data_IF_056419770279
#
_entry.id   IF_056419770279
#
_cell.length_a   1.000
_cell.length_b   1.000
_cell.length_c   1.000
_cell.angle_alpha   90.00
_cell.angle_beta   90.00
_cell.angle_gamma   90.00
#
_symmetry.space_group_name_H-M   'P 1'
#
loop_
_entity.id
_entity.type
_entity.pdbx_description
1 polymer ?
#
# COMPACT_ATOMS: atom_id res chain seq x y z
N UNK A 1 33.87 -23.14 32.52
CA UNK A 1 34.17 -21.78 32.34
C UNK A 1 34.03 -21.88 30.81
N UNK A 2 34.70 -22.32 30.01
CA UNK A 2 34.36 -22.28 28.53
C UNK A 2 33.16 -22.55 27.68
N UNK A 3 32.45 -22.81 28.47
CA UNK A 3 31.00 -23.27 27.61
C UNK A 3 30.16 -22.06 27.84
N UNK A 4 30.27 -21.35 28.87
CA UNK A 4 29.74 -20.41 29.86
C UNK A 4 30.05 -18.90 29.07
N UNK A 5 31.43 -18.87 28.86
CA UNK A 5 32.03 -17.76 27.92
C UNK A 5 31.81 -17.68 27.20
N UNK A 6 31.40 -18.96 26.08
CA UNK A 6 31.08 -18.62 24.78
C UNK A 6 29.49 -18.23 24.75
N UNK A 7 28.78 -18.86 25.76
CA UNK A 7 27.05 -18.58 25.58
C UNK A 7 27.29 -17.01 26.17
N UNK A 8 28.21 -15.90 26.98
CA UNK A 8 27.85 -15.07 27.27
C UNK A 8 28.48 -14.11 25.71
N UNK A 9 29.86 -14.02 25.42
CA UNK A 9 29.91 -13.77 24.24
C UNK A 9 28.64 -13.92 23.01
N UNK A 10 28.34 -15.41 22.60
CA UNK A 10 27.03 -15.21 22.04
C UNK A 10 25.85 -14.41 21.82
N UNK A 11 25.32 -14.03 23.02
CA UNK A 11 24.49 -13.99 23.93
C UNK A 11 24.78 -11.92 23.57
N UNK A 12 26.15 -11.49 24.09
CA UNK A 12 26.71 -10.30 23.51
C UNK A 12 26.81 -10.07 21.95
N UNK A 13 26.98 -10.44 20.66
CA UNK A 13 27.20 -10.57 19.78
C UNK A 13 25.55 -10.44 19.44
N UNK A 14 24.48 -11.44 19.56
CA UNK A 14 23.18 -11.15 19.57
C UNK A 14 22.72 -10.03 19.43
N UNK A 15 22.75 -9.29 21.16
CA UNK A 15 22.25 -8.21 21.61
C UNK A 15 23.23 -7.10 20.77
N UNK A 16 24.40 -7.19 20.48
CA UNK A 16 25.10 -5.93 19.49
C UNK A 16 24.13 -5.59 18.67
N UNK A 17 24.05 -7.59 17.49
CA UNK A 17 23.23 -6.97 16.32
C UNK A 17 22.07 -6.84 16.50
N UNK A 18 21.30 -6.85 17.32
CA UNK A 18 20.09 -6.44 17.52
C UNK A 18 19.86 -4.85 17.05
N UNK A 19 20.69 -4.51 18.80
CA UNK A 19 20.94 -2.77 18.61
C UNK A 19 21.59 -1.78 17.27
N UNK A 20 22.67 -2.57 16.81
CA UNK A 20 23.35 -1.88 15.62
C UNK A 20 22.59 -2.13 14.45
N UNK A 21 21.69 -3.20 13.99
CA UNK A 21 20.44 -3.37 12.54
C UNK A 21 19.95 -2.23 12.51
N UNK A 22 19.17 -1.68 13.08
CA UNK A 22 18.64 -0.33 12.81
C UNK A 22 18.87 0.71 12.71
N UNK A 23 20.16 1.50 13.32
CA UNK A 23 21.37 2.06 12.47
C UNK A 23 22.12 1.67 11.38
N UNK A 24 22.20 0.55 11.00
CA UNK A 24 22.63 0.35 9.70
C UNK A 24 21.60 0.25 8.77
N UNK A 25 20.40 -0.15 9.28
CA UNK A 25 18.88 -0.06 8.08
C UNK A 25 19.08 1.49 7.97
N UNK A 26 18.67 2.14 8.64
CA UNK A 26 18.16 4.01 8.65
C UNK A 26 19.47 4.07 7.40
N UNK A 27 21.18 3.94 8.42
CA UNK A 27 22.15 4.71 7.80
C UNK A 27 22.47 4.10 6.17
N UNK A 28 21.76 2.79 5.08
CA UNK A 28 21.40 1.93 4.22
C UNK A 28 20.96 3.20 3.60
N UNK A 29 19.37 3.23 4.23
CA UNK A 29 17.72 4.02 3.37
C UNK A 29 18.08 5.45 3.41
N UNK A 30 19.12 6.01 4.39
CA UNK A 30 19.57 7.51 4.11
C UNK A 30 20.34 7.26 2.94
N UNK A 31 21.43 6.92 2.84
CA UNK A 31 22.43 6.84 1.46
C UNK A 31 21.76 6.49 -0.09
N UNK A 32 20.77 5.37 0.03
CA UNK A 32 19.99 5.37 -0.79
C UNK A 32 18.87 6.61 -1.35
N UNK A 33 18.49 6.81 -0.46
CA UNK A 33 17.71 8.24 -0.74
C UNK A 33 17.89 9.73 -1.44
N UNK A 34 19.70 9.43 -0.73
CA UNK A 34 20.48 10.82 -1.30
C UNK A 34 20.67 9.96 -2.80
N UNK A 35 21.33 9.10 -3.19
CA UNK A 35 21.59 8.95 -4.64
C UNK A 35 21.16 9.73 -5.67
N UNK A 36 21.46 10.32 -6.94
CA UNK A 36 20.95 11.12 -7.74
C UNK A 36 20.15 9.83 -8.33
N UNK A 37 18.91 10.87 -8.70
CA UNK A 37 17.73 9.70 -9.46
C UNK A 37 17.79 9.56 -10.95
N UNK A 38 17.67 8.42 -11.50
CA UNK A 38 18.55 8.57 -12.48
C UNK A 38 17.89 8.93 -14.17
N UNK A 39 17.80 9.85 -14.67
CA UNK A 39 17.24 10.30 -16.10
C UNK A 39 16.04 9.09 -16.16
N UNK A 40 16.55 8.53 -16.65
CA UNK A 40 15.23 7.80 -17.59
C UNK A 40 14.37 7.22 -16.40
N UNK A 41 14.72 6.97 -15.29
CA UNK A 41 13.82 6.86 -14.04
C UNK A 41 12.47 7.45 -14.18
N UNK A 42 13.30 8.99 -14.23
CA UNK A 42 12.10 9.97 -13.90
C UNK A 42 11.52 9.70 -15.25
N UNK A 43 11.30 10.15 -16.28
CA UNK A 43 10.82 9.50 -17.82
C UNK A 43 9.82 8.42 -17.37
N UNK A 44 9.98 7.31 -16.62
CA UNK A 44 9.04 6.03 -16.74
C UNK A 44 8.23 6.95 -15.51
N UNK A 45 8.37 7.49 -14.56
CA UNK A 45 7.49 8.16 -13.42
C UNK A 45 6.20 8.72 -13.95
N UNK A 46 6.97 9.93 -15.00
CA UNK A 46 6.19 11.24 -15.64
C UNK A 46 5.00 10.34 -16.72
N UNK A 47 5.30 8.80 -17.22
CA UNK A 47 4.11 8.51 -17.64
C UNK A 47 3.53 7.65 -17.02
N UNK A 48 3.65 6.98 -15.98
CA UNK A 48 3.15 5.88 -15.03
C UNK A 48 2.33 6.42 -13.82
N UNK A 49 2.80 8.04 -13.57
CA UNK A 49 2.12 8.36 -12.59
C UNK A 49 1.77 10.16 -12.50
N UNK A 50 0.14 10.04 -13.57
CA UNK A 50 -0.04 11.37 -14.16
C UNK A 50 0.07 12.24 -12.70
N UNK A 51 0.04 12.52 -11.33
CA UNK A 51 0.25 13.01 -10.42
C UNK A 51 1.19 13.62 -10.13
N UNK A 52 2.40 12.63 -10.44
CA UNK A 52 4.08 13.35 -10.64
C UNK A 52 4.16 14.77 -10.90
N UNK A 53 3.83 15.35 -12.53
CA UNK A 53 3.95 16.22 -12.27
C UNK A 53 3.26 17.90 -11.84
N UNK A 54 2.13 17.10 -10.66
CA UNK A 54 1.95 18.10 -9.87
C UNK A 54 2.42 18.00 -8.52
N UNK A 55 3.43 17.37 -8.30
CA UNK A 55 4.31 17.55 -6.63
C UNK A 55 5.42 18.49 -6.75
N UNK A 56 5.26 19.29 -6.00
CA UNK A 56 6.24 20.54 -5.48
C UNK A 56 7.75 19.64 -5.78
N UNK A 57 8.33 20.49 -6.21
CA UNK A 57 9.79 19.87 -6.35
C UNK A 57 10.56 19.13 -4.75
N UNK A 58 9.88 19.50 -3.57
CA UNK A 58 10.64 19.04 -2.38
C UNK A 58 9.72 17.41 -2.41
N UNK A 59 8.48 17.35 -2.85
CA UNK A 59 7.48 16.27 -2.73
C UNK A 59 8.27 15.12 -3.77
N UNK A 60 8.74 15.39 -4.58
CA UNK A 60 9.34 14.92 -6.34
C UNK A 60 10.72 14.36 -5.65
N UNK A 61 11.13 14.67 -5.27
CA UNK A 61 12.86 14.50 -4.07
C UNK A 61 12.78 13.68 -3.14
N UNK A 62 11.87 13.88 -2.28
CA UNK A 62 10.65 12.95 -1.35
C UNK A 62 10.81 11.56 -2.14
N UNK A 63 9.39 11.44 -2.81
CA UNK A 63 9.09 10.23 -3.54
C UNK A 63 10.33 9.78 -4.34
N UNK A 64 11.06 9.97 -5.00
CA UNK A 64 12.24 9.66 -5.29
C UNK A 64 13.07 8.79 -4.94
N UNK A 65 13.39 9.28 -3.57
CA UNK A 65 14.23 8.96 -2.72
C UNK A 65 13.13 7.53 -2.06
N UNK A 66 12.08 7.32 -1.69
CA UNK A 66 11.20 6.27 -1.27
C UNK A 66 11.46 5.53 -2.37
N UNK A 67 11.26 5.59 -3.28
CA UNK A 67 11.06 4.89 -4.58
C UNK A 67 12.68 3.91 -4.61
N UNK A 68 13.47 4.56 -4.44
CA UNK A 68 14.96 3.67 -4.64
C UNK A 68 15.03 2.99 -2.95
N UNK A 69 14.55 3.31 -2.29
CA UNK A 69 14.71 2.69 -0.86
C UNK A 69 13.78 1.37 -1.28
N UNK A 70 12.36 1.30 -1.85
CA UNK A 70 11.40 0.37 -2.11
C UNK A 70 12.34 -0.45 -2.75
N UNK A 71 12.73 -0.19 -4.08
CA UNK A 71 13.42 -1.04 -5.19
C UNK A 71 14.24 -1.82 -4.51
N UNK A 72 15.48 -1.17 -3.65
CA UNK A 72 16.28 -1.75 -3.05
C UNK A 72 16.29 -2.80 -1.74
N UNK A 73 15.01 -2.95 -1.03
CA UNK A 73 14.37 -3.52 0.22
C UNK A 73 13.50 -4.65 -0.74
N UNK A 74 12.75 -4.35 -1.68
CA UNK A 74 11.28 -5.27 -2.26
C UNK A 74 11.74 -6.35 -3.37
N UNK A 75 11.40 -7.27 -3.45
CA UNK A 75 11.49 -8.30 -4.28
C UNK A 75 10.46 -8.37 -5.78
N UNK A 76 10.45 -8.06 -6.68
CA UNK A 76 9.96 -8.15 -7.48
C UNK A 76 9.64 -9.21 -8.52
N UNK A 77 8.52 -10.37 -8.48
CA UNK A 77 8.81 -11.55 -9.17
C UNK A 77 7.77 -11.84 -10.16
N UNK A 78 8.24 -11.86 -11.32
CA UNK A 78 7.41 -11.86 -12.77
C UNK A 78 6.65 -13.78 -12.63
N UNK A 79 5.65 -13.77 -12.35
CA UNK A 79 4.86 -15.30 -12.33
C UNK A 79 4.02 -15.23 -13.86
N UNK A 80 3.62 -16.73 -13.97
CA UNK A 80 2.87 -16.80 -15.47
C UNK A 80 3.82 -16.86 -16.57
N UNK A 81 5.57 -16.50 -16.25
CA UNK A 81 6.18 -16.86 -17.76
C UNK A 81 6.49 -14.90 -17.96
N UNK A 82 5.94 -14.29 -17.34
CA UNK A 82 6.51 -12.65 -17.28
C UNK A 82 7.84 -12.51 -16.87
N UNK A 83 8.35 -12.22 -17.59
CA UNK A 83 10.09 -10.72 -17.64
C UNK A 83 9.46 -9.67 -16.96
N UNK A 84 10.25 -9.45 -15.36
CA UNK A 84 9.93 -8.32 -14.83
C UNK A 84 10.66 -7.03 -15.44
N UNK A 85 10.24 -6.02 -16.04
CA UNK A 85 10.93 -4.57 -16.55
C UNK A 85 11.14 -3.83 -15.26
N UNK A 86 11.91 -2.78 -16.01
CA UNK A 86 12.43 -1.75 -14.89
C UNK A 86 11.10 -0.76 -15.01
N UNK A 87 10.51 -0.77 -15.62
CA UNK A 87 9.25 0.23 -16.03
C UNK A 87 8.01 -0.41 -14.95
N UNK A 88 8.03 -1.91 -14.98
CA UNK A 88 7.06 -2.50 -14.09
C UNK A 88 7.47 -2.61 -12.50
N UNK A 89 8.29 -2.19 -12.48
CA UNK A 89 9.01 -2.39 -10.85
C UNK A 89 8.79 -1.05 -10.38
N UNK A 90 9.17 0.29 -11.43
CA UNK A 90 9.10 1.86 -11.14
C UNK A 90 7.90 2.15 -10.83
N UNK A 91 6.79 1.56 -11.95
CA UNK A 91 5.13 1.94 -11.99
C UNK A 91 4.61 1.61 -10.50
N UNK A 92 4.72 0.19 -10.50
CA UNK A 92 4.54 -0.33 -8.78
C UNK A 92 5.18 0.45 -7.60
N UNK A 93 6.38 0.68 -7.65
CA UNK A 93 7.07 1.47 -6.37
C UNK A 93 6.73 2.94 -6.08
N UNK A 94 6.53 3.72 -7.41
CA UNK A 94 6.33 5.09 -7.82
C UNK A 94 4.31 5.23 -6.72
N UNK A 95 3.32 4.42 -7.12
CA UNK A 95 2.51 4.22 -6.75
C UNK A 95 2.39 3.97 -5.26
N UNK A 96 3.17 3.00 -5.24
CA UNK A 96 2.96 2.09 -3.94
C UNK A 96 4.02 3.35 -2.33
N UNK A 97 5.05 4.20 -3.41
CA UNK A 97 5.72 5.17 -2.26
C UNK A 97 4.84 6.78 -2.00
N UNK A 98 3.28 7.10 -2.84
CA UNK A 98 2.70 7.70 -2.33
C UNK A 98 1.90 7.63 -1.51
N UNK A 99 1.71 6.71 -1.06
CA UNK A 99 0.92 6.56 0.46
C UNK A 99 2.37 6.50 1.92
N UNK A 100 3.24 6.32 1.54
CA UNK A 100 4.74 6.98 2.41
C UNK A 100 5.01 7.93 2.01
N UNK A 101 4.92 8.96 1.26
CA UNK A 101 5.59 10.19 0.71
C UNK A 101 5.78 11.31 2.08
N UNK A 102 5.17 10.90 3.36
CA UNK A 102 4.81 12.24 4.41
C UNK A 102 5.72 11.20 5.64
N UNK A 103 5.58 9.85 5.36
CA UNK A 103 5.84 8.82 6.36
C UNK A 103 7.19 8.39 7.12
N UNK A 104 6.92 8.02 8.23
CA UNK A 104 7.71 7.95 8.97
C UNK A 104 9.27 6.90 9.03
N UNK A 105 9.81 6.21 7.87
CA UNK A 105 10.88 5.83 7.18
C UNK A 105 10.85 4.40 7.65
N UNK A 106 9.77 3.17 8.02
CA UNK A 106 9.19 2.30 7.15
C UNK A 106 8.68 1.96 5.77
N UNK A 107 9.10 1.23 5.57
CA UNK A 107 8.55 0.45 3.86
C UNK A 107 8.05 -0.87 4.07
N UNK A 108 7.06 -0.83 4.40
CA UNK A 108 6.22 -2.04 4.42
C UNK A 108 6.73 -2.99 5.10
N UNK A 109 7.24 -2.78 6.23
CA UNK A 109 8.01 -3.69 7.10
C UNK A 109 8.26 -5.47 7.23
N UNK A 110 5.99 -6.05 7.39
CA UNK A 110 6.25 -7.00 6.85
C UNK A 110 6.55 -7.75 5.05
N UNK A 111 5.78 -6.89 4.13
CA UNK A 111 6.16 -6.99 3.09
C UNK A 111 7.46 -7.47 2.44
N UNK A 112 7.67 -8.65 1.39
CA UNK A 112 8.78 -8.79 1.37
C UNK A 112 8.55 -8.84 -0.54
N UNK A 113 8.19 -9.70 -0.92
CA UNK A 113 7.79 -9.18 -2.43
C UNK A 113 6.45 -9.46 -3.38
N UNK A 114 6.69 -8.75 -4.39
CA UNK A 114 5.33 -8.44 -5.46
C UNK A 114 5.50 -9.30 -6.53
N UNK A 115 4.43 -9.99 -6.15
CA UNK A 115 4.17 -10.78 -7.65
C UNK A 115 4.00 -10.30 -8.41
N UNK A 116 3.81 -10.35 -9.96
CA UNK A 116 3.54 -9.63 -10.97
C UNK A 116 3.15 -10.85 -12.10
N UNK A 117 1.53 -10.84 -11.76
CA UNK A 117 1.15 -11.52 -13.72
C UNK A 117 1.05 -10.56 -14.63
N UNK A 118 0.73 -11.68 -15.81
CA UNK A 118 1.18 -10.55 -17.21
C UNK A 118 -0.92 -10.01 -17.17
N UNK A 119 -1.71 -10.78 -16.67
CA UNK A 119 -3.47 -10.20 -16.76
C UNK A 119 -3.51 -11.02 -15.10
N UNK A 120 -5.39 -10.44 -14.95
CA UNK A 120 -6.39 -11.01 -13.98
C UNK A 120 -6.12 -12.27 -14.23
N UNK A 121 -5.94 -13.16 -13.10
CA UNK A 121 -6.29 -14.31 -13.34
C UNK A 121 -7.17 -15.03 -11.86
N UNK A 122 -8.14 -16.07 -11.97
CA UNK A 122 -8.49 -16.58 -11.27
C UNK A 122 -7.96 -17.89 -10.87
N UNK A 123 -8.04 -18.27 -9.72
CA UNK A 123 -7.60 -19.37 -8.89
C UNK A 123 -8.41 -19.50 -8.35
N UNK A 124 -9.38 -21.19 -8.55
CA UNK A 124 -10.14 -21.74 -7.85
C UNK A 124 -9.67 -22.05 -6.48
N UNK A 125 -10.22 -21.74 -5.23
CA UNK A 125 -9.83 -21.95 -3.89
C UNK A 125 -10.66 -22.63 -3.54
N UNK A 126 -10.33 -24.10 -2.92
CA UNK A 126 -11.11 -25.39 -2.54
C UNK A 126 -10.45 -24.89 -1.07
N UNK A 127 -11.67 -23.74 -0.18
CA UNK A 127 -11.81 -24.35 0.92
C UNK A 127 -12.69 -25.67 1.67
N UNK A 128 -11.82 -26.02 2.87
CA UNK A 128 -12.49 -26.91 3.13
C UNK A 128 -13.12 -27.00 4.47
N UNK A 129 -14.53 -27.25 3.86
CA UNK A 129 -15.25 -27.00 4.95
C UNK A 129 -15.96 -28.11 6.01
N UNK A 130 -15.28 -28.71 7.41
CA UNK A 130 -15.48 -29.70 7.77
C UNK A 130 -15.31 -30.58 6.71
N UNK A 131 -16.09 -32.17 7.30
CA UNK A 131 -15.65 -33.52 6.75
C UNK A 131 -16.07 -33.42 5.28
N UNK A 132 -17.06 -32.65 4.41
CA UNK A 132 -17.26 -32.82 3.12
C UNK A 132 -17.94 -31.99 2.49
N UNK A 133 -17.78 -31.10 2.71
CA UNK A 133 -18.38 -29.70 1.78
C UNK A 133 -16.87 -28.78 1.15
N UNK A 134 -17.16 -29.50 -0.05
CA UNK A 134 -16.25 -28.31 -1.32
C UNK A 134 -17.38 -26.82 -1.69
N UNK A 135 -17.02 -25.68 -1.25
CA UNK A 135 -17.51 -24.76 -1.58
C UNK A 135 -16.89 -23.97 -2.84
N UNK A 136 -17.53 -24.16 -4.29
CA UNK A 136 -16.78 -23.73 -5.33
C UNK A 136 -17.31 -22.38 -5.17
N UNK A 137 -16.00 -21.53 -4.92
CA UNK A 137 -16.75 -20.31 -5.18
C UNK A 137 -16.03 -19.34 -6.01
N UNK A 138 -16.16 -18.61 -7.38
CA UNK A 138 -15.58 -17.90 -8.17
C UNK A 138 -15.09 -16.64 -7.29
N UNK A 139 -14.04 -16.36 -7.38
CA UNK A 139 -13.62 -15.25 -6.70
C UNK A 139 -12.93 -14.09 -7.48
N UNK A 140 -13.42 -13.57 -8.02
CA UNK A 140 -12.47 -12.05 -8.71
C UNK A 140 -11.19 -11.31 -8.19
N UNK A 141 -10.10 -12.37 -8.11
CA UNK A 141 -9.35 -12.00 -7.52
C UNK A 141 -8.64 -11.01 -8.21
N UNK A 142 -8.73 -9.93 -7.58
CA UNK A 142 -8.38 -8.79 -8.11
C UNK A 142 -7.51 -7.89 -6.88
N UNK A 143 -6.17 -8.10 -6.68
CA UNK A 143 -5.52 -8.20 -5.54
C UNK A 143 -5.95 -8.47 -4.22
N UNK A 144 -5.05 -9.54 -3.66
CA UNK A 144 -4.96 -10.01 -2.20
C UNK A 144 -3.69 -9.86 -2.17
N UNK A 145 -3.47 -9.46 -0.41
CA UNK A 145 -2.36 -9.97 0.10
C UNK A 145 -2.37 -11.06 0.58
N UNK A 146 -1.46 -12.08 -0.12
CA UNK A 146 -1.32 -13.31 0.17
C UNK A 146 -0.19 -13.15 1.19
N UNK A 147 -0.71 -13.49 2.08
CA UNK A 147 0.00 -13.40 3.75
C UNK A 147 0.85 -11.66 3.98
N UNK A 148 1.07 -12.02 5.46
CA UNK A 148 1.47 -10.36 5.36
C UNK A 148 2.92 -10.02 4.67
N UNK A 149 3.39 -10.92 4.02
CA UNK A 149 4.87 -10.76 3.24
C UNK A 149 4.64 -10.53 1.76
N UNK A 150 3.73 -11.00 0.92
CA UNK A 150 3.10 -10.77 -0.61
C UNK A 150 2.45 -9.97 -0.93
N UNK A 151 2.70 -9.61 -1.92
CA UNK A 151 0.96 -8.69 -2.66
C UNK A 151 1.05 -8.87 -3.75
N UNK A 152 0.14 -9.65 -4.88
CA UNK A 152 -0.03 -9.85 -5.99
C UNK A 152 -0.86 -8.79 -7.01
N UNK A 153 -0.40 -8.53 -7.98
CA UNK A 153 -0.49 -7.72 -9.10
C UNK A 153 -1.18 -7.92 -10.50
N UNK A 154 -1.62 -7.70 -11.03
CA UNK A 154 -2.33 -7.70 -12.53
C UNK A 154 -1.29 -6.87 -12.85
N UNK A 155 -0.35 -7.12 -14.32
CA UNK A 155 0.17 -6.01 -14.58
C UNK A 155 -0.50 -5.23 -15.76
N UNK A 156 -1.57 -5.88 -16.83
CA UNK A 156 -2.69 -4.85 -17.27
C UNK A 156 -3.29 -4.70 -16.56
N UNK A 157 -3.67 -4.57 -15.42
CA UNK A 157 -4.42 -3.78 -14.10
C UNK A 157 -3.73 -2.51 -13.93
N UNK A 158 -2.49 -2.59 -13.67
CA UNK A 158 -1.55 -1.35 -13.13
C UNK A 158 -1.70 -0.72 -14.44
N UNK A 159 -1.11 -1.13 -15.47
CA UNK A 159 -1.02 -0.26 -16.53
C UNK A 159 -2.73 0.39 -17.02
N UNK A 160 -3.44 0.27 -16.94
CA UNK A 160 -4.95 0.46 -16.87
C UNK A 160 -5.13 1.56 -15.68
N UNK A 161 -4.66 1.47 -14.73
CA UNK A 161 -4.80 2.24 -13.60
C UNK A 161 -3.83 3.55 -13.43
N UNK A 162 -2.66 3.58 -14.22
CA UNK A 162 -1.85 4.78 -14.49
C UNK A 162 -2.03 5.11 -15.91
N UNK A 163 -3.69 4.60 -16.54
CA UNK A 163 -3.82 5.39 -17.72
C UNK A 163 -4.99 6.25 -17.15
N UNK A 164 -6.14 5.63 -16.32
CA UNK A 164 -6.86 6.61 -15.84
C UNK A 164 -6.99 6.66 -14.21
N UNK A 165 -6.27 7.79 -13.62
CA UNK A 165 -5.87 7.77 -12.74
C UNK A 165 -6.91 8.75 -11.70
N UNK A 166 -8.40 8.76 -12.96
CA UNK A 166 -9.36 9.91 -12.66
C UNK A 166 -10.74 8.83 -11.96
N UNK A 167 -10.66 7.42 -12.46
CA UNK A 167 -11.67 6.60 -12.44
C UNK A 167 -12.13 6.55 -11.13
N UNK A 168 -11.01 6.24 -9.72
CA UNK A 168 -11.46 5.95 -8.47
C UNK A 168 -11.13 4.29 -8.02
N UNK A 169 -10.31 3.70 -9.20
CA UNK A 169 -9.65 2.70 -8.74
C UNK A 169 -8.08 2.42 -9.28
N UNK A 170 -7.64 1.56 -8.56
CA UNK A 170 -6.07 1.66 -8.47
C UNK A 170 -5.49 0.70 -7.47
N UNK A 171 -5.47 -0.59 -8.44
CA UNK A 171 -4.81 -1.83 -7.52
C UNK A 171 -3.81 -1.62 -6.52
N UNK A 172 -2.53 -1.28 -6.96
CA UNK A 172 -1.86 -0.63 -6.10
C UNK A 172 -2.00 -0.36 -5.08
N UNK A 173 -2.47 1.17 -5.21
CA UNK A 173 -3.12 2.00 -4.08
C UNK A 173 -3.65 1.02 -3.35
N UNK A 174 -4.94 0.56 -3.35
CA UNK A 174 -5.62 -0.69 -2.97
C UNK A 174 -5.07 -1.82 -1.86
N UNK A 175 -3.81 -2.49 -2.94
CA UNK A 175 -3.08 -3.79 -2.10
C UNK A 175 -2.12 -3.25 -1.35
N UNK A 176 -1.58 -1.53 -1.28
CA UNK A 176 -0.72 -1.23 -0.11
C UNK A 176 -1.28 -0.71 0.94
N UNK A 177 -2.79 -0.34 0.49
CA UNK A 177 -3.35 0.14 1.55
C UNK A 177 -3.57 -0.76 2.58
N UNK A 178 -3.73 -1.75 2.43
CA UNK A 178 -4.09 -3.38 2.93
C UNK A 178 -2.84 -3.77 3.89
N UNK A 179 -1.70 -3.50 2.94
CA UNK A 179 0.09 -3.70 3.69
C UNK A 179 -0.06 -2.71 5.04
N UNK A 180 -0.58 -1.03 4.82
CA UNK A 180 -0.83 -0.40 6.06
C UNK A 180 -1.27 -0.90 7.18
N UNK A 181 -2.76 -1.40 6.98
CA UNK A 181 -3.65 -1.91 7.75
C UNK A 181 -3.17 -3.47 8.59
N UNK A 182 -2.44 -4.01 7.99
CA UNK A 182 -2.21 -5.38 8.36
C UNK A 182 -0.46 -5.36 8.79
N UNK A 183 0.06 -3.84 9.16
CA UNK A 183 1.36 -3.88 9.96
C UNK A 183 1.30 -4.19 11.02
N UNK A 184 -0.01 -4.49 12.10
CA UNK A 184 0.05 -4.34 12.79
C UNK A 184 -0.30 -6.37 13.41
N UNK A 185 -0.67 -6.63 12.24
CA UNK A 185 -0.82 -8.08 11.95
C UNK A 185 -2.75 -8.41 11.87
N UNK A 186 -3.44 -7.33 12.01
CA UNK A 186 -4.76 -7.49 11.94
C UNK A 186 -5.45 -7.08 10.64
N UNK A 187 -6.34 -7.35 9.84
CA UNK A 187 -7.18 -6.61 8.76
C UNK A 187 -8.47 -6.08 8.82
N UNK A 188 -8.56 -4.98 9.29
CA UNK A 188 -9.77 -4.09 10.50
C UNK A 188 -10.09 -2.71 9.70
N UNK A 189 -9.27 -2.54 8.90
CA UNK A 189 -9.75 -1.32 8.58
C UNK A 189 -9.23 0.06 9.40
N UNK A 190 -8.18 -0.37 10.15
CA UNK A 190 -7.24 0.64 11.03
C UNK A 190 -5.48 0.56 10.96
N UNK A 191 -5.16 1.08 10.31
CA UNK A 191 -3.38 0.98 10.42
C UNK A 191 -2.86 1.94 11.24
N UNK A 192 -1.65 1.13 11.54
CA UNK A 192 -1.04 1.70 12.17
C UNK A 192 -0.66 3.89 12.77
N UNK A 193 -1.63 4.15 13.74
CA UNK A 193 -1.54 5.40 14.13
C UNK A 193 -0.88 6.37 14.92
N UNK A 194 -0.72 7.57 14.08
CA UNK A 194 0.38 8.16 15.04
C UNK A 194 0.85 8.58 16.43
N UNK A 195 -0.48 8.79 16.99
CA UNK A 195 -0.71 8.79 18.39
C UNK A 195 -2.07 7.85 18.65
N UNK A 196 -1.48 7.47 19.77
CA UNK A 196 -3.02 6.99 20.85
C UNK A 196 -4.21 7.52 20.58
N UNK A 197 -4.36 9.06 20.85
CA UNK A 197 -5.48 9.66 20.96
C UNK A 197 -6.16 9.46 19.63
N UNK A 198 -5.44 9.12 18.15
CA UNK A 198 -5.94 9.35 17.04
C UNK A 198 -6.90 8.16 16.86
N UNK A 199 -6.84 6.82 17.13
CA UNK A 199 -7.99 5.84 17.60
C UNK A 199 -9.16 6.21 18.08
N UNK A 200 -9.17 6.90 18.64
CA UNK A 200 -10.80 7.44 18.73
C UNK A 200 -11.94 7.73 17.88
N UNK A 201 -10.90 9.26 16.84
CA UNK A 201 -11.30 10.07 16.36
C UNK A 201 -11.54 8.88 14.95
N UNK A 202 -10.48 8.09 14.58
CA UNK A 202 -10.64 7.42 13.27
C UNK A 202 -11.77 5.96 13.24
N UNK A 203 -11.62 5.85 14.37
CA UNK A 203 -12.76 4.68 14.71
C UNK A 203 -14.42 5.04 14.60
N UNK A 204 -14.65 6.73 15.11
CA UNK A 204 -15.49 7.05 14.89
C UNK A 204 -15.88 7.17 13.29
N UNK A 205 -15.51 8.09 12.93
CA UNK A 205 -15.38 8.72 11.10
C UNK A 205 -15.24 7.56 10.62
N UNK A 206 -14.33 6.47 10.49
CA UNK A 206 -14.30 5.36 9.48
C UNK A 206 -15.86 4.64 9.72
N UNK A 207 -16.15 4.35 10.73
CA UNK A 207 -17.41 3.36 11.08
C UNK A 207 -18.40 4.05 10.71
N UNK A 208 -18.61 5.54 10.86
CA UNK A 208 -20.13 6.40 10.21
C UNK A 208 -19.95 6.55 8.73
N UNK A 209 -18.88 6.61 8.08
CA UNK A 209 -18.57 6.36 6.80
C UNK A 209 -18.98 5.38 5.89
N UNK A 210 -18.35 3.99 6.59
CA UNK A 210 -18.71 2.85 6.49
C UNK A 210 -19.58 2.15 6.23
N UNK A 211 -20.71 3.34 7.08
CA UNK A 211 -22.05 2.17 7.60
C UNK A 211 -22.97 2.96 6.53
N UNK A 212 -22.85 4.75 6.17
CA UNK A 212 -23.37 5.19 4.84
C UNK A 212 -22.77 4.79 3.87
N UNK A 213 -22.18 4.43 3.42
CA UNK A 213 -21.54 3.44 2.09
C UNK A 213 -22.51 2.16 2.16
N UNK A 214 -22.68 1.55 3.25
CA UNK A 214 -23.33 0.19 3.24
C UNK A 214 -24.54 0.59 2.93
N UNK A 215 -25.14 1.78 3.15
CA UNK A 215 -26.62 1.91 3.31
C UNK A 215 -26.62 2.40 1.89
N UNK A 216 -26.08 2.94 1.66
CA UNK A 216 -26.52 3.77 -0.13
C UNK A 216 -26.45 2.38 -0.46
N UNK A 217 -25.34 1.85 -0.77
CA UNK A 217 -24.97 0.92 -2.12
C UNK A 217 -26.57 -0.18 -1.68
N UNK A 218 -26.77 0.15 -0.61
CA UNK A 218 -27.83 -1.07 -0.23
C UNK A 218 -29.40 -0.59 -1.09
N UNK A 219 -29.08 0.78 -0.89
CA UNK A 219 -30.12 1.85 -1.67
C UNK A 219 -29.88 2.18 -3.10
N UNK A 220 -28.73 1.63 -4.05
CA UNK A 220 -28.70 1.49 -5.11
C UNK A 220 -28.49 2.88 -5.53
N UNK A 221 -27.97 3.44 -4.51
CA UNK A 221 -27.69 5.22 -4.76
C UNK A 221 -25.86 5.22 -5.36
N UNK A 222 -25.71 5.65 -5.83
CA UNK A 222 -24.38 6.22 -7.04
C UNK A 222 -23.43 6.93 -6.15
N UNK A 223 -22.45 6.44 -5.42
CA UNK A 223 -21.76 7.07 -4.61
C UNK A 223 -20.00 7.54 -4.96
N UNK A 224 -19.54 8.15 -4.75
CA UNK A 224 -17.69 8.68 -5.29
C UNK A 224 -16.90 7.69 -5.07
N UNK A 225 -17.15 6.77 -3.80
CA UNK A 225 -16.30 5.60 -3.72
C UNK A 225 -16.85 4.06 -4.49
N UNK A 226 -16.35 3.48 -4.44
CA UNK A 226 -16.52 2.16 -5.44
C UNK A 226 -17.39 1.07 -4.52
N UNK A 227 -18.60 0.83 -4.90
CA UNK A 227 -19.38 -0.26 -4.18
C UNK A 227 -18.82 -1.68 -3.21
N UNK A 228 -17.74 -1.94 -4.05
CA UNK A 228 -16.55 -2.91 -3.19
C UNK A 228 -16.25 -2.66 -1.87
N UNK A 229 -16.42 -1.16 -1.17
CA UNK A 229 -15.76 -0.57 0.40
C UNK A 229 -17.06 -1.12 1.36
N UNK A 230 -18.29 -1.77 0.61
CA UNK A 230 -19.07 -1.82 1.65
C UNK A 230 -19.18 -3.51 1.67
N UNK A 231 -17.84 -3.81 1.69
CA UNK A 231 -17.54 -5.64 1.76
C UNK A 231 -16.78 -5.30 3.27
N UNK A 232 -16.48 -4.97 3.69
CA UNK A 232 -15.79 -5.19 4.89
C UNK A 232 -14.93 -4.00 5.61
N UNK A 233 -14.91 -3.65 6.75
CA UNK A 233 -13.98 -2.14 7.10
C UNK A 233 -12.36 -2.06 6.61
N UNK A 234 -11.74 -3.44 5.89
CA UNK A 234 -10.45 -3.62 5.34
C UNK A 234 -10.67 -2.88 4.02
N UNK A 235 -11.56 -3.18 3.05
CA UNK A 235 -11.77 -2.76 1.80
C UNK A 235 -12.41 -1.85 1.85
N UNK A 236 -13.18 -0.89 3.37
CA UNK A 236 -13.85 0.82 3.21
C UNK A 236 -12.43 1.07 3.52
N UNK A 237 -11.13 1.02 3.88
CA UNK A 237 -10.30 1.31 4.15
C UNK A 237 -8.96 1.93 2.62
N UNK A 238 -8.91 0.31 2.02
CA UNK A 238 -8.59 0.44 0.88
C UNK A 238 -9.22 1.46 -0.47
N UNK A 239 -10.46 1.81 -0.31
CA UNK A 239 -11.52 1.82 -1.42
C UNK A 239 -11.70 3.76 -1.15
N UNK A 240 -11.45 3.72 0.44
CA UNK A 240 -11.40 4.96 0.69
C UNK A 240 -10.21 5.95 0.27
N UNK A 241 -8.64 4.76 0.64
CA UNK A 241 -7.37 5.28 0.48
C UNK A 241 -7.34 5.66 -1.64
N UNK A 242 -8.11 4.58 -2.20
CA UNK A 242 -7.62 4.82 -3.61
C UNK A 242 -8.65 6.36 -4.35
N UNK A 243 -10.04 6.36 -3.34
CA UNK A 243 -10.17 7.72 -3.94
C UNK A 243 -9.74 8.86 -3.40
N UNK A 244 -9.15 8.90 -2.12
CA UNK A 244 -8.31 9.85 -1.63
C UNK A 244 -7.24 10.29 -2.75
N UNK A 245 -6.52 9.74 -3.47
CA UNK A 245 -5.17 9.98 -4.46
C UNK A 245 -6.13 10.36 -5.49
N UNK A 246 -7.06 9.57 -6.08
CA UNK A 246 -7.56 9.87 -7.59
C UNK A 246 -8.63 10.84 -7.53
N UNK A 247 -9.41 10.72 -6.55
CA UNK A 247 -10.96 11.27 -6.58
C UNK A 247 -10.78 12.75 -5.23
N UNK A 248 -9.80 13.44 -5.24
CA UNK A 248 -9.64 14.21 -3.94
C UNK A 248 -10.51 14.96 -3.81
N UNK A 249 -10.86 15.96 -4.91
CA UNK A 249 -12.00 17.14 -5.09
C UNK A 249 -13.47 16.32 -4.58
N UNK A 250 -13.67 15.31 -5.46
CA UNK A 250 -15.43 14.90 -4.78
C UNK A 250 -15.42 14.39 -3.58
N UNK A 251 -14.23 13.77 -3.15
CA UNK A 251 -14.25 12.72 -1.53
C UNK A 251 -14.40 13.75 -0.91
N UNK A 252 -13.56 14.83 -0.82
CA UNK A 252 -13.57 16.16 0.30
C UNK A 252 -15.04 16.95 0.06
N UNK A 253 -15.95 17.37 -1.49
CA UNK A 253 -16.94 17.56 -1.41
C UNK A 253 -18.32 17.03 -0.28
N UNK A 254 -18.30 15.35 -0.82
CA UNK A 254 -19.02 14.50 -0.48
C UNK A 254 -19.10 14.04 1.18
N UNK A 255 -17.72 13.31 1.01
CA UNK A 255 -17.22 13.06 2.47
C UNK A 255 -16.42 13.62 3.49
N UNK A 256 -16.42 15.45 3.43
CA UNK A 256 -15.29 16.02 4.43
C UNK A 256 -14.56 15.60 5.63
N UNK A 257 -14.91 14.69 6.97
CA UNK A 257 -14.90 13.76 7.38
C UNK A 257 -13.64 13.05 7.39
N UNK A 258 -14.34 12.23 6.74
CA UNK A 258 -13.25 10.78 6.12
C UNK A 258 -11.98 11.40 5.20
N UNK A 259 -12.21 12.63 4.29
CA UNK A 259 -11.25 13.24 3.57
C UNK A 259 -10.32 14.10 4.69
N UNK A 260 -10.63 14.69 5.93
CA UNK A 260 -9.22 15.26 6.69
C UNK A 260 -8.94 14.14 7.42
N UNK A 261 -9.84 12.77 7.72
CA UNK A 261 -9.02 11.56 8.53
C UNK A 261 -7.85 11.44 7.61
N UNK A 262 -8.30 11.30 6.42
CA UNK A 262 -7.09 10.46 5.67
C UNK A 262 -5.95 11.31 5.10
N UNK A 263 -6.31 12.25 4.99
CA UNK A 263 -4.99 13.30 4.96
C UNK A 263 -4.42 13.70 6.45
N UNK A 264 -4.68 13.24 7.62
CA UNK A 264 -4.29 13.10 8.80
C UNK A 264 -3.20 12.25 8.97
N UNK A 265 -3.81 10.90 8.40
CA UNK A 265 -3.14 10.09 8.59
C UNK A 265 -2.07 9.75 7.20
N UNK A 266 -2.14 10.08 6.24
CA UNK A 266 -1.09 10.07 4.88
C UNK A 266 -0.44 11.41 5.10
N UNK A 267 -0.91 12.21 6.27
CA UNK A 267 0.07 14.01 5.77
C UNK A 267 -0.38 14.89 4.82
N UNK A 268 -1.14 14.37 3.80
CA UNK A 268 -0.97 15.00 2.47
C UNK A 268 -2.60 15.82 2.03
N UNK A 269 -2.20 16.71 1.48
CA UNK A 269 -3.40 17.27 0.45
C UNK A 269 -3.23 17.21 -1.08
N UNK A 270 -4.47 15.72 -0.74
CA UNK A 270 -4.18 15.41 -2.58
C UNK A 270 -4.98 16.30 -2.98
N UNK A 271 -6.08 17.10 -3.08
CA UNK A 271 -6.63 18.29 -3.47
C UNK A 271 -5.97 19.09 -4.32
N UNK A 272 -4.63 18.94 -4.20
CA UNK A 272 -3.35 19.89 -4.89
C UNK A 272 -2.95 19.35 -6.06
N UNK A 273 -3.39 18.22 -5.84
CA UNK A 273 -2.49 17.13 -7.00
C UNK A 273 -3.28 16.84 -8.47
N UNK A 274 -4.57 17.49 -8.73
CA UNK A 274 -5.67 17.42 -9.30
C UNK A 274 -6.10 18.76 -10.26
#
# INVERSE_FOLDING_TARGET
MVQTIIVFVIIGVIITGILVSPILIKQRRNRLKHRPFPPLWNAIIENNLPVYVHLSPAERRRLQGHIQVFLAEKQFIGCGGLQVTEEMKLAIAAVACLLLLNERGEYFPKLRSILIYPSTYFVNETVATGNYIVEERRVARLGESWTHDQVILSWEQVQQDTLDWRDGHNVVLHEFAHQLDQEDGRAEGVPILQRKSDYAIWAKVMTEEYQQLCNDVQRGIKTVMDSYGATNPAEFFAVATETFFEKPQQLLKNHPALYEQLQRYYQLDTVQWV
#
